data_IF_295827856954
#
_entry.id   IF_295827856954
#
_cell.length_a   1.000
_cell.length_b   1.000
_cell.length_c   1.000
_cell.angle_alpha   90.00
_cell.angle_beta   90.00
_cell.angle_gamma   90.00
#
_symmetry.space_group_name_H-M   'P 1'
#
loop_
_entity.id
_entity.type
_entity.pdbx_description
1 polymer ?
#
# COMPACT_ATOMS: atom_id res chain seq x y z
N UNK A 1 -9.06 -54.04 -21.61
CA UNK A 1 -9.33 -53.75 -22.94
C UNK A 1 -10.18 -52.15 -22.67
N UNK A 2 -10.01 -51.37 -23.62
CA UNK A 2 -10.26 -49.89 -23.28
C UNK A 2 -10.57 -49.41 -22.41
N UNK A 3 -9.43 -47.99 -21.86
CA UNK A 3 -9.04 -46.83 -22.64
C UNK A 3 -10.44 -45.99 -23.19
N UNK A 4 -9.85 -44.56 -22.17
CA UNK A 4 -10.34 -43.85 -22.54
C UNK A 4 -9.51 -42.30 -21.56
N UNK A 5 -8.37 -41.80 -22.15
CA UNK A 5 -8.15 -40.28 -21.93
C UNK A 5 -9.09 -39.46 -22.07
N UNK A 6 -9.18 -38.08 -21.59
CA UNK A 6 -9.51 -36.68 -21.69
C UNK A 6 -9.06 -36.14 -20.75
N UNK A 7 -7.52 -34.94 -21.52
CA UNK A 7 -7.59 -34.59 -21.89
C UNK A 7 -8.00 -33.02 -20.87
N UNK A 8 -6.65 -32.34 -20.60
CA UNK A 8 -6.29 -31.27 -19.97
C UNK A 8 -7.05 -29.80 -20.93
N UNK A 9 -7.61 -29.27 -20.32
CA UNK A 9 -8.52 -27.98 -20.71
C UNK A 9 -7.72 -26.74 -20.67
N UNK A 10 -6.92 -26.48 -21.06
CA UNK A 10 -5.67 -25.32 -20.50
C UNK A 10 -6.63 -24.28 -21.05
N UNK A 11 -7.34 -23.66 -20.29
CA UNK A 11 -8.21 -22.66 -20.14
C UNK A 11 -7.49 -21.32 -20.32
N UNK A 12 -6.43 -21.05 -21.71
CA UNK A 12 -5.74 -19.85 -21.67
C UNK A 12 -7.32 -18.82 -22.47
N UNK A 13 -7.70 -18.16 -20.81
CA UNK A 13 -8.79 -16.90 -21.35
C UNK A 13 -8.31 -16.18 -21.21
N UNK A 14 -7.69 -14.91 -22.04
CA UNK A 14 -8.79 -14.02 -23.14
C UNK A 14 -8.82 -12.57 -22.15
N UNK A 15 -7.80 -11.80 -22.44
CA UNK A 15 -7.57 -10.04 -22.23
C UNK A 15 -8.76 -9.67 -22.38
N UNK A 16 -9.38 -9.35 -20.84
CA UNK A 16 -11.21 -8.66 -21.17
C UNK A 16 -10.79 -7.57 -20.53
N UNK A 17 -11.02 -6.27 -21.04
CA UNK A 17 -11.01 -4.75 -20.61
C UNK A 17 -12.08 -4.86 -19.42
N UNK A 18 -11.89 -5.58 -17.99
CA UNK A 18 -12.48 -5.72 -17.43
C UNK A 18 -12.50 -4.53 -16.40
N UNK A 19 -13.65 -3.61 -16.37
CA UNK A 19 -13.73 -2.66 -15.23
C UNK A 19 -12.69 -2.74 -14.16
N UNK A 20 -11.89 -2.01 -13.70
CA UNK A 20 -11.27 -2.41 -12.67
C UNK A 20 -12.55 -2.77 -11.00
N UNK A 21 -12.28 -3.90 -10.72
CA UNK A 21 -14.28 -4.47 -9.79
C UNK A 21 -13.07 -4.02 -8.26
N UNK A 22 -13.74 -3.78 -7.82
CA UNK A 22 -12.69 -3.48 -6.24
C UNK A 22 -12.04 -2.49 -5.86
N UNK A 23 -11.74 -2.44 -4.91
CA UNK A 23 -10.94 -1.15 -4.52
C UNK A 23 -8.97 -1.37 -4.85
N UNK A 24 -8.45 -2.55 -4.88
CA UNK A 24 -7.26 -2.96 -5.19
C UNK A 24 -6.94 -2.78 -6.55
N UNK A 25 -8.01 -3.33 -7.45
CA UNK A 25 -8.41 -3.17 -8.96
C UNK A 25 -8.19 -1.84 -9.33
N UNK A 26 -8.47 -1.23 -8.79
CA UNK A 26 -8.80 0.47 -9.08
C UNK A 26 -7.25 0.69 -8.67
N UNK A 27 -6.92 0.85 -7.34
CA UNK A 27 -6.06 1.21 -7.27
C UNK A 27 -4.01 0.32 -8.01
N UNK A 28 -4.85 -0.50 -8.72
CA UNK A 28 -3.79 -1.11 -9.81
C UNK A 28 -3.62 -0.17 -10.92
N UNK A 29 -4.78 -0.27 -11.47
CA UNK A 29 -5.07 0.15 -12.83
C UNK A 29 -5.54 1.35 -13.13
N UNK A 30 -6.07 2.36 -12.30
CA UNK A 30 -6.21 3.66 -12.66
C UNK A 30 -4.93 4.23 -12.29
N UNK A 31 -4.79 5.44 -13.14
CA UNK A 31 -3.36 6.79 -12.83
C UNK A 31 -3.58 7.42 -11.73
N UNK A 32 -2.75 7.18 -10.88
CA UNK A 32 -2.69 7.89 -10.03
C UNK A 32 -1.56 7.90 -9.68
N UNK A 33 -0.90 9.71 -9.09
CA UNK A 33 0.58 9.99 -9.42
C UNK A 33 0.88 10.08 -7.69
N UNK A 34 2.10 9.84 -6.87
CA UNK A 34 2.51 10.03 -5.96
C UNK A 34 3.32 11.32 -6.00
N UNK A 35 2.99 12.46 -5.66
CA UNK A 35 3.44 14.11 -5.79
C UNK A 35 4.51 14.25 -5.21
N UNK A 36 4.14 13.93 -3.58
CA UNK A 36 5.45 14.57 -2.37
C UNK A 36 5.01 13.55 -1.37
N UNK A 37 6.58 12.77 -0.37
CA UNK A 37 5.90 11.83 0.43
C UNK A 37 6.82 13.35 1.48
N UNK A 38 5.93 13.81 2.60
CA UNK A 38 6.62 14.34 3.91
C UNK A 38 6.69 13.62 4.98
N UNK A 39 7.82 13.70 5.99
CA UNK A 39 7.78 13.04 6.95
C UNK A 39 7.18 14.24 8.25
N UNK A 40 6.07 13.94 8.70
CA UNK A 40 5.40 14.23 9.49
C UNK A 40 6.02 13.70 11.36
N UNK A 41 7.05 14.50 11.55
CA UNK A 41 7.81 13.56 12.77
C UNK A 41 7.35 14.85 14.08
N UNK A 42 5.76 15.26 13.84
CA UNK A 42 4.94 16.28 14.92
C UNK A 42 4.71 15.76 16.07
N UNK A 43 5.40 14.34 16.31
CA UNK A 43 5.63 13.94 17.91
C UNK A 43 6.73 12.81 17.35
N UNK A 44 7.60 12.69 18.56
CA UNK A 44 8.39 11.63 18.25
C UNK A 44 8.03 10.41 18.84
N UNK A 45 6.78 10.51 19.74
CA UNK A 45 6.23 9.07 19.57
C UNK A 45 5.67 8.66 18.83
N UNK A 46 5.27 8.97 17.56
CA UNK A 46 4.67 8.31 16.72
C UNK A 46 5.07 9.11 15.15
N UNK A 47 6.24 8.82 14.64
CA UNK A 47 6.29 9.22 13.14
C UNK A 47 5.31 8.87 12.12
N UNK A 48 4.32 9.98 11.30
CA UNK A 48 3.85 9.90 10.17
C UNK A 48 4.32 10.18 8.68
N UNK A 49 4.20 8.92 7.74
CA UNK A 49 4.51 9.37 6.63
C UNK A 49 3.07 10.23 5.69
N UNK A 50 3.19 11.41 5.02
CA UNK A 50 1.99 11.89 4.41
C UNK A 50 2.48 11.51 2.92
N UNK A 51 1.43 11.14 2.22
CA UNK A 51 1.81 10.68 0.92
C UNK A 51 0.85 11.59 0.12
N UNK A 52 1.19 12.76 -0.47
CA UNK A 52 0.38 13.52 -1.30
C UNK A 52 0.31 13.18 -2.88
N UNK A 53 -1.07 12.76 -3.23
CA UNK A 53 -1.16 12.03 -4.53
C UNK A 53 -2.57 12.92 -5.17
N UNK A 54 -2.26 12.64 -6.55
CA UNK A 54 -2.87 13.07 -7.48
C UNK A 54 -3.92 11.56 -8.30
N UNK A 55 -5.16 11.93 -7.62
CA UNK A 55 -6.00 10.52 -8.41
C UNK A 55 -6.27 10.89 -9.45
N UNK A 56 -7.34 9.53 -10.06
CA UNK A 56 -7.62 9.22 -11.41
C UNK A 56 -8.49 10.61 -12.42
N UNK A 57 -9.25 10.85 -10.88
CA UNK A 57 -9.91 12.68 -11.47
C UNK A 57 -9.07 13.87 -11.80
N UNK A 58 -8.25 13.58 -11.11
CA UNK A 58 -7.09 15.02 -11.45
C UNK A 58 -6.94 15.73 -9.89
N UNK A 59 -7.74 14.79 -9.06
CA UNK A 59 -7.89 15.66 -7.74
C UNK A 59 -6.94 15.25 -6.34
N UNK A 60 -6.01 16.15 -5.59
CA UNK A 60 -5.55 15.89 -4.58
C UNK A 60 -5.58 14.96 -3.20
N UNK A 61 -5.38 13.57 -3.05
CA UNK A 61 -5.68 13.01 -1.69
C UNK A 61 -4.24 12.93 -1.66
N UNK A 62 -4.12 13.22 0.27
CA UNK A 62 -3.36 12.73 1.29
C UNK A 62 -3.53 11.85 2.18
N UNK A 63 -2.62 10.45 1.66
CA UNK A 63 -2.46 9.34 2.76
C UNK A 63 -1.98 9.35 3.44
N UNK A 64 -1.91 9.30 5.22
CA UNK A 64 -1.86 9.77 6.15
C UNK A 64 -1.07 7.96 6.63
N UNK A 65 0.33 7.56 6.80
CA UNK A 65 0.76 6.33 7.12
C UNK A 65 1.36 6.46 8.72
N UNK A 66 0.87 5.98 9.43
CA UNK A 66 1.50 5.73 10.88
C UNK A 66 1.94 4.39 11.23
N UNK A 67 3.10 4.11 12.18
CA UNK A 67 3.48 2.58 13.03
C UNK A 67 2.79 2.41 13.54
N UNK A 68 2.61 3.11 15.11
CA UNK A 68 2.35 2.86 16.16
C UNK A 68 1.16 3.25 16.59
N UNK A 69 0.41 4.69 15.93
CA UNK A 69 -1.26 4.72 16.46
C UNK A 69 -2.06 4.41 15.34
N UNK A 70 -3.35 3.17 16.06
CA UNK A 70 -4.21 2.73 14.74
C UNK A 70 -4.82 3.68 14.08
N UNK A 71 -5.29 4.88 15.06
CA UNK A 71 -5.99 6.13 14.15
C UNK A 71 -5.44 6.40 13.27
N UNK A 72 -4.19 6.45 13.06
CA UNK A 72 -2.95 7.48 12.22
C UNK A 72 -3.05 6.97 11.07
N UNK A 73 -3.84 5.48 10.35
CA UNK A 73 -4.07 5.46 9.40
C UNK A 73 -4.98 6.73 8.14
N UNK A 74 -4.85 7.18 7.59
CA UNK A 74 -5.92 8.34 7.20
C UNK A 74 -5.83 8.57 6.30
N UNK A 75 -6.84 8.91 5.32
CA UNK A 75 -7.09 9.45 3.81
C UNK A 75 -7.82 10.70 3.89
N UNK A 76 -7.57 11.87 3.22
CA UNK A 76 -9.01 12.51 2.90
C UNK A 76 -10.07 12.64 1.87
N UNK A 77 -9.80 11.29 1.59
CA UNK A 77 -10.94 10.94 0.47
C UNK A 77 -12.02 10.65 1.32
N UNK A 78 -13.54 10.65 0.66
CA UNK A 78 -14.54 10.37 0.71
C UNK A 78 -14.99 8.82 1.34
N UNK A 79 -14.26 7.82 0.71
CA UNK A 79 -14.27 6.24 0.90
C UNK A 79 -13.73 6.32 2.35
N UNK A 80 -12.41 6.83 2.55
CA UNK A 80 -12.23 6.52 3.64
C UNK A 80 -12.63 7.80 5.03
N UNK A 81 -13.55 8.48 5.07
CA UNK A 81 -13.90 9.37 5.92
C UNK A 81 -15.15 8.75 6.05
N UNK A 82 -16.19 8.33 5.51
CA UNK A 82 -17.30 7.56 5.39
C UNK A 82 -17.66 6.43 5.80
N UNK A 83 -16.70 5.52 5.09
CA UNK A 83 -16.86 3.62 5.18
C UNK A 83 -16.02 3.54 6.30
N UNK A 84 -14.70 4.03 7.10
CA UNK A 84 -13.79 3.50 8.00
C UNK A 84 -13.53 2.61 7.95
N UNK A 85 -12.54 2.62 6.40
CA UNK A 85 -12.11 1.55 6.07
C UNK A 85 -11.44 1.41 5.37
N UNK A 86 -9.94 0.89 4.56
CA UNK A 86 -9.46 0.77 3.53
C UNK A 86 -10.10 1.21 2.39
N UNK A 87 -8.58 2.25 1.27
CA UNK A 87 -10.06 3.14 0.72
C UNK A 87 -9.04 2.99 -0.29
N UNK A 88 -8.87 2.97 -1.66
CA UNK A 88 -8.54 2.66 -3.01
C UNK A 88 -6.98 3.92 -2.89
N UNK A 89 -6.87 4.67 -2.31
CA UNK A 89 -5.74 5.43 -2.40
C UNK A 89 -4.27 5.04 -1.17
N UNK A 90 -4.93 4.48 0.18
CA UNK A 90 -3.90 3.91 0.71
C UNK A 90 -3.69 2.30 0.21
N UNK A 91 -4.09 1.66 -0.35
CA UNK A 91 -4.14 0.78 -1.12
C UNK A 91 -2.76 0.83 -2.13
N UNK A 92 -3.00 1.77 -3.18
CA UNK A 92 -2.15 2.03 -4.12
C UNK A 92 -0.96 2.88 -3.33
N UNK A 93 -0.85 3.39 -2.14
CA UNK A 93 0.65 3.72 -1.15
C UNK A 93 0.88 2.43 -0.96
N UNK A 94 0.58 1.63 -0.23
CA UNK A 94 0.91 0.28 0.36
C UNK A 94 1.60 -0.62 -1.36
N UNK A 95 0.45 -0.72 -2.38
CA UNK A 95 1.13 -1.63 -3.51
C UNK A 95 2.47 -0.98 -4.35
N UNK A 96 2.13 0.44 -4.06
CA UNK A 96 2.77 1.21 -5.32
C UNK A 96 4.14 1.99 -5.10
N UNK A 97 3.98 2.09 -3.85
CA UNK A 97 5.32 3.04 -3.08
C UNK A 97 6.11 1.74 -1.87
N UNK A 98 5.07 1.06 -1.02
CA UNK A 98 5.77 0.79 -0.38
C UNK A 98 5.96 -0.92 -0.66
N UNK A 99 5.32 -1.08 -2.24
CA UNK A 99 5.76 -2.18 -2.54
C UNK A 99 5.02 -3.98 -2.44
N UNK A 100 4.41 -3.77 -1.21
CA UNK A 100 3.63 -4.81 -0.96
C UNK A 100 2.99 -6.03 -2.13
N UNK A 101 2.62 -7.28 -1.21
CA UNK A 101 2.59 -8.00 -2.12
C UNK A 101 1.03 -8.01 -2.11
N UNK A 102 0.75 -8.23 -3.65
CA UNK A 102 -0.75 -8.26 -4.06
C UNK A 102 -1.75 -9.39 -3.42
N UNK A 103 -1.08 -10.40 -2.89
CA UNK A 103 -1.86 -11.23 -1.94
C UNK A 103 -1.97 -10.91 -0.46
N UNK A 104 -1.45 -9.88 0.17
CA UNK A 104 -1.25 -9.10 1.51
C UNK A 104 -2.16 -8.09 1.13
N UNK A 105 -2.45 -7.54 0.15
CA UNK A 105 -3.25 -6.24 -0.23
C UNK A 105 -4.82 -6.98 -0.38
N UNK A 106 -5.22 -8.04 -0.94
CA UNK A 106 -6.16 -7.96 -1.38
C UNK A 106 -7.09 -8.83 0.12
N UNK A 107 -6.09 -9.48 0.94
CA UNK A 107 -6.52 -10.09 2.54
C UNK A 107 -7.10 -8.79 3.34
N UNK A 108 -6.27 -7.75 2.59
CA UNK A 108 -6.67 -6.50 3.39
C UNK A 108 -7.64 -5.39 3.11
N UNK A 109 -8.19 -5.83 1.87
CA UNK A 109 -9.35 -5.35 0.78
C UNK A 109 -10.32 -6.18 1.25
N UNK A 110 -10.31 -7.13 0.91
CA UNK A 110 -11.19 -7.85 1.85
C UNK A 110 -11.94 -7.99 3.06
N UNK A 111 -10.91 -8.40 3.78
CA UNK A 111 -11.79 -8.25 5.42
C UNK A 111 -11.98 -6.55 5.52
N UNK A 112 -12.58 -5.72 4.76
CA UNK A 112 -13.08 -4.11 5.24
C UNK A 112 -12.78 -3.16 6.23
N UNK A 113 -11.68 -3.50 6.76
CA UNK A 113 -11.45 -2.95 7.74
C UNK A 113 -10.58 -1.58 7.39
N UNK A 114 -10.25 -0.90 8.99
CA UNK A 114 -8.57 0.03 8.71
C UNK A 114 -7.78 -1.33 8.42
N UNK A 115 -6.41 -0.27 7.81
CA UNK A 115 -5.36 -0.63 8.03
C UNK A 115 -4.68 -0.60 9.31
N UNK A 116 -4.36 -2.04 9.24
CA UNK A 116 -3.62 -2.16 11.01
C UNK A 116 -2.00 -1.67 11.43
N UNK A 117 -1.85 -0.78 11.77
CA UNK A 117 -0.33 -0.61 12.35
C UNK A 117 0.71 -1.76 12.23
N UNK A 118 0.52 -2.82 12.51
CA UNK A 118 1.52 -3.69 12.35
C UNK A 118 1.35 -4.17 10.98
N UNK A 119 0.89 -4.20 10.02
CA UNK A 119 0.77 -3.99 8.64
C UNK A 119 1.14 -3.12 7.85
N UNK A 120 1.70 -2.06 8.36
CA UNK A 120 2.47 -0.75 7.90
C UNK A 120 3.99 -1.31 8.44
N UNK A 121 4.21 -1.68 9.24
CA UNK A 121 5.49 -2.12 10.27
C UNK A 121 6.21 -2.81 9.33
N UNK A 122 5.19 -3.75 8.85
CA UNK A 122 6.19 -5.18 7.87
C UNK A 122 6.17 -4.57 6.93
N UNK A 123 5.45 -3.81 6.11
CA UNK A 123 5.49 -3.40 4.83
C UNK A 123 7.17 -2.31 4.81
N UNK A 124 7.22 -1.68 5.48
CA UNK A 124 8.05 -0.62 5.41
C UNK A 124 9.27 -1.07 5.84
N UNK A 125 9.41 -2.35 7.22
CA UNK A 125 10.09 -3.27 7.71
C UNK A 125 11.40 -4.37 6.37
N UNK A 126 10.06 -4.55 5.39
CA UNK A 126 10.79 -5.40 4.24
C UNK A 126 11.03 -4.47 2.56
N UNK A 127 10.54 -3.11 2.80
CA UNK A 127 10.80 -2.43 2.48
C UNK A 127 12.27 -1.89 2.52
N UNK A 128 12.47 -1.69 3.62
CA UNK A 128 14.00 -1.02 4.31
C UNK A 128 14.84 -2.15 3.73
N UNK A 129 14.64 -3.55 4.25
CA UNK A 129 15.83 -4.65 4.12
C UNK A 129 15.83 -4.68 1.90
N UNK A 130 14.80 -4.68 1.70
CA UNK A 130 15.44 -4.42 0.17
C UNK A 130 16.21 -3.47 -0.60
N UNK A 131 15.53 -2.36 -0.32
CA UNK A 131 16.57 -0.97 0.26
C UNK A 131 17.84 -0.47 -0.06
N UNK A 132 18.04 -1.37 1.53
CA UNK A 132 19.51 -1.42 1.92
C UNK A 132 20.00 -2.54 2.33
N UNK A 133 20.05 -4.01 1.55
CA UNK A 133 20.91 -5.02 1.58
C UNK A 133 22.49 -4.51 2.46
N UNK A 134 22.34 -5.88 3.34
CA UNK A 134 23.54 -5.66 4.28
C UNK A 134 24.22 -4.55 5.06
N UNK A 135 23.76 -3.45 5.39
CA UNK A 135 23.28 -2.72 6.49
C UNK A 135 22.22 -3.81 7.80
N UNK A 136 23.05 -3.95 8.94
CA UNK A 136 22.24 -4.62 10.41
C UNK A 136 21.24 -3.85 10.01
N UNK A 137 19.65 -4.57 9.92
CA UNK A 137 18.43 -4.20 9.95
C UNK A 137 18.09 -4.36 11.50
N UNK A 138 19.06 -4.36 12.82
CA UNK A 138 18.89 -3.98 13.76
C UNK A 138 18.77 -2.79 14.40
N UNK A 139 19.34 -1.66 13.71
CA UNK A 139 18.58 -0.23 14.42
C UNK A 139 17.64 -0.08 14.66
N UNK A 140 17.09 -0.48 15.84
CA UNK A 140 16.23 -0.51 16.02
C UNK A 140 15.67 1.44 16.54
N UNK A 141 15.15 1.96 16.01
CA UNK A 141 13.87 3.19 16.54
C UNK A 141 12.98 2.92 15.52
N UNK A 142 11.88 4.32 16.47
CA UNK A 142 10.79 4.77 15.41
C UNK A 142 11.21 5.31 13.71
N UNK A 143 12.94 5.07 13.56
CA UNK A 143 13.57 5.55 12.04
C UNK A 143 12.83 4.41 11.22
N UNK A 144 12.65 3.08 11.24
CA UNK A 144 12.21 2.58 9.84
C UNK A 144 11.35 3.11 8.97
N UNK A 145 10.02 3.85 9.39
CA UNK A 145 9.34 4.71 8.93
C UNK A 145 9.90 5.88 7.90
N UNK A 146 10.80 7.07 9.45
CA UNK A 146 11.56 7.82 8.26
C UNK A 146 12.66 7.66 7.66
N UNK A 147 13.19 6.54 7.89
CA UNK A 147 14.59 6.10 6.49
C UNK A 147 13.55 5.95 4.89
N UNK A 148 12.74 5.04 5.35
CA UNK A 148 12.16 4.40 4.37
C UNK A 148 11.63 5.91 3.56
N UNK A 149 10.59 6.80 4.41
CA UNK A 149 9.93 7.82 3.94
C UNK A 149 11.21 8.91 2.97
N UNK A 150 12.47 8.87 3.69
CA UNK A 150 13.75 9.76 3.48
C UNK A 150 14.22 9.24 2.18
N UNK A 151 14.16 7.94 2.38
CA UNK A 151 15.00 7.32 1.09
C UNK A 151 13.78 7.82 -0.41
N UNK A 152 12.21 7.82 -0.16
CA UNK A 152 11.33 7.61 -1.18
C UNK A 152 10.87 9.20 -1.60
N UNK A 153 11.50 9.90 -0.28
CA UNK A 153 10.62 11.39 -0.53
C UNK A 153 11.97 12.50 -0.97
N UNK A 154 13.22 11.19 -1.24
CA UNK A 154 14.62 11.27 -2.06
C UNK A 154 15.30 12.89 -1.29
N UNK A 155 14.90 12.91 0.13
CA UNK A 155 15.43 13.73 1.13
C UNK A 155 17.22 13.41 1.82
N UNK A 156 17.85 14.36 2.16
CA UNK A 156 18.42 15.12 1.28
C UNK A 156 20.20 14.18 0.83
#
# INVERSE_FOLDING_TARGET
MAGAGAAAKGGRGGGKNAKPTGRLGRAKEQRMFLVSVRNELSNAADPHAAFVMIGASGNVYTVMLGSKVPDSQRCNCMDSKLRKRVCKHQLFVLLKVLRMSQARLQAIDDASRPIQHTEIEDALQKRAEKLMPGKNARFLAPSSVTQVINYISGGP
#
